data_IF_452799985597
#
_entry.id   IF_452799985597
#
_cell.length_a   1.000
_cell.length_b   1.000
_cell.length_c   1.000
_cell.angle_alpha   90.00
_cell.angle_beta   90.00
_cell.angle_gamma   90.00
#
_symmetry.space_group_name_H-M   'P 1'
#
loop_
_entity.id
_entity.type
_entity.pdbx_description
1 polymer ?
#
# COMPACT_ATOMS: atom_id res chain seq x y z
N UNK A 1 -11.18 7.85 -6.55
CA UNK A 1 -10.68 8.41 -5.53
C UNK A 1 -9.06 8.26 -5.18
N UNK A 2 -8.02 9.41 -5.23
CA UNK A 2 -6.89 9.55 -5.66
C UNK A 2 -6.01 9.38 -3.87
N UNK A 3 -5.27 8.42 -3.59
CA UNK A 3 -5.01 8.45 -2.21
C UNK A 3 -3.62 8.55 -2.22
N UNK A 4 -2.98 9.86 -2.08
CA UNK A 4 -1.46 10.47 -2.26
C UNK A 4 -0.95 10.08 -1.18
N UNK A 5 -0.96 9.18 0.12
CA UNK A 5 0.14 9.26 0.98
C UNK A 5 -0.73 7.43 1.21
N UNK A 6 -0.76 6.88 1.00
CA UNK A 6 -0.88 5.69 0.69
C UNK A 6 0.23 4.55 1.60
N UNK A 7 1.39 5.19 1.04
CA UNK A 7 2.33 4.50 1.06
C UNK A 7 3.17 5.37 2.93
N UNK A 8 3.36 6.22 2.81
CA UNK A 8 3.59 7.34 4.27
C UNK A 8 2.88 6.64 5.63
N UNK A 9 2.12 6.34 5.44
CA UNK A 9 1.29 5.80 6.51
C UNK A 9 1.05 5.01 6.69
N UNK A 10 1.67 3.31 6.23
CA UNK A 10 2.20 2.20 6.14
C UNK A 10 2.92 1.79 7.73
N UNK A 11 2.89 1.02 8.46
CA UNK A 11 3.71 0.56 9.56
C UNK A 11 4.31 -0.37 8.56
N UNK A 12 5.89 -0.31 9.30
CA UNK A 12 6.94 -1.44 8.52
C UNK A 12 6.70 -2.79 9.61
N UNK A 13 6.27 -3.61 9.02
CA UNK A 13 6.56 -4.90 9.78
C UNK A 13 7.78 -5.72 9.90
N UNK A 14 8.45 -5.60 9.02
CA UNK A 14 10.01 -5.85 9.12
C UNK A 14 11.18 -4.20 9.17
N UNK A 15 12.30 -4.88 10.11
CA UNK A 15 13.23 -3.70 10.37
C UNK A 15 13.59 -3.73 8.84
N UNK A 16 14.19 -2.47 8.25
CA UNK A 16 14.37 -2.31 7.04
C UNK A 16 16.00 -1.09 7.90
N UNK A 17 16.86 -1.61 7.06
CA UNK A 17 18.18 -0.34 7.25
C UNK A 17 18.43 -0.30 5.35
N UNK A 18 18.96 0.85 5.82
CA UNK A 18 19.47 1.44 4.30
C UNK A 18 21.02 2.54 5.11
N UNK A 19 21.67 2.90 3.58
CA UNK A 19 22.80 3.32 3.85
C UNK A 19 22.97 5.12 3.93
N UNK A 20 23.23 5.49 4.98
CA UNK A 20 23.10 6.84 4.83
C UNK A 20 22.91 7.58 4.06
N UNK A 21 22.28 9.03 3.58
CA UNK A 21 22.67 9.34 2.46
C UNK A 21 23.87 10.29 2.53
N UNK A 22 24.62 10.62 1.13
CA UNK A 22 25.91 11.53 1.39
C UNK A 22 25.91 12.15 2.32
N UNK A 23 25.22 13.36 1.92
CA UNK A 23 24.93 14.59 2.87
C UNK A 23 24.59 14.49 4.51
N UNK A 24 24.54 13.09 5.22
CA UNK A 24 24.05 12.69 6.63
C UNK A 24 25.22 12.39 6.82
N UNK A 25 26.32 12.02 6.57
CA UNK A 25 27.60 11.32 6.94
C UNK A 25 28.55 11.75 7.64
N UNK A 26 28.50 11.67 9.25
CA UNK A 26 29.56 12.14 9.76
C UNK A 26 31.34 11.74 9.89
N UNK A 27 32.00 12.65 9.60
CA UNK A 27 33.45 11.79 10.40
C UNK A 27 33.42 10.89 11.57
N UNK A 28 33.93 9.77 11.25
CA UNK A 28 33.86 8.56 12.00
C UNK A 28 33.04 7.71 12.52
N UNK A 29 31.47 8.00 11.39
CA UNK A 29 30.28 7.45 11.62
C UNK A 29 29.87 6.78 10.08
N UNK A 30 30.91 6.79 9.50
CA UNK A 30 30.69 6.51 7.78
C UNK A 30 30.05 4.57 7.68
N UNK A 31 30.48 4.15 8.83
CA UNK A 31 30.11 2.76 8.67
C UNK A 31 28.35 2.51 9.60
N UNK A 32 27.54 3.72 9.78
CA UNK A 32 26.35 3.85 10.56
C UNK A 32 25.51 3.42 9.22
N UNK A 33 24.27 3.20 9.76
CA UNK A 33 23.21 2.92 8.64
C UNK A 33 21.65 3.38 9.10
N UNK A 34 20.58 3.75 8.39
CA UNK A 34 19.71 4.69 8.68
C UNK A 34 18.59 3.28 9.00
N UNK A 35 17.79 3.56 9.87
CA UNK A 35 16.64 2.64 10.43
C UNK A 35 15.49 3.13 9.55
N UNK A 36 14.74 2.42 8.90
CA UNK A 36 13.56 3.07 8.46
C UNK A 36 12.18 3.07 9.28
N UNK A 37 11.42 4.16 9.86
CA UNK A 37 10.60 4.31 10.31
C UNK A 37 9.33 4.31 9.62
N UNK A 38 9.27 4.49 8.47
CA UNK A 38 8.27 4.62 7.78
C UNK A 38 8.15 4.09 6.12
N UNK A 39 8.06 4.09 5.59
CA UNK A 39 7.87 2.84 4.11
C UNK A 39 8.01 4.58 3.07
N UNK A 40 9.32 4.45 2.26
CA UNK A 40 10.01 5.42 1.30
C UNK A 40 9.34 4.70 0.22
N UNK A 41 9.13 5.92 -0.97
CA UNK A 41 8.74 5.47 -2.17
C UNK A 41 9.61 4.47 -3.43
N UNK A 42 9.37 3.41 -3.62
CA UNK A 42 9.81 2.12 -4.70
C UNK A 42 10.76 1.46 -3.55
N UNK A 43 9.86 1.37 -2.38
CA UNK A 43 10.18 -0.21 -1.83
C UNK A 43 9.58 -1.20 -1.72
N UNK A 44 9.80 -2.42 -2.60
CA UNK A 44 8.68 -3.13 -2.83
C UNK A 44 8.36 -4.21 -1.66
N UNK A 45 8.12 -4.24 -0.65
CA UNK A 45 7.80 -4.30 0.29
C UNK A 45 6.53 -3.01 0.52
N UNK A 46 6.49 -2.08 0.40
CA UNK A 46 5.50 -0.79 1.05
C UNK A 46 4.69 -1.35 0.10
N UNK A 47 4.21 -1.63 -1.47
CA UNK A 47 3.01 -2.04 -2.07
C UNK A 47 2.50 -3.57 -2.08
N UNK A 48 2.54 -4.51 -1.18
CA UNK A 48 2.27 -5.49 -0.52
C UNK A 48 1.85 -5.36 0.66
N UNK A 49 2.74 -4.66 1.64
CA UNK A 49 1.89 -4.74 3.00
C UNK A 49 0.81 -3.53 2.67
N UNK A 50 0.72 -2.22 1.97
CA UNK A 50 -0.27 -1.53 1.77
C UNK A 50 -1.37 -2.50 1.12
N UNK A 51 -1.41 -3.39 -0.10
CA UNK A 51 -2.42 -4.16 -0.09
C UNK A 51 -2.99 -4.88 0.31
N UNK A 52 -2.10 -5.68 1.31
CA UNK A 52 -2.41 -6.92 2.70
C UNK A 52 -3.74 -5.75 3.57
N UNK A 53 -3.10 -4.58 3.92
CA UNK A 53 -4.42 -3.63 4.88
C UNK A 53 -5.20 -3.08 3.98
N UNK A 54 -4.92 -2.88 2.52
CA UNK A 54 -6.22 -2.57 1.56
C UNK A 54 -7.35 -4.01 1.84
N UNK A 55 -7.03 -5.23 1.65
CA UNK A 55 -8.12 -6.14 1.31
C UNK A 55 -8.46 -6.29 2.82
N UNK A 56 -7.59 -6.84 3.96
CA UNK A 56 -8.41 -6.81 4.88
C UNK A 56 -9.87 -5.68 5.30
N UNK A 57 -9.15 -4.62 5.06
CA UNK A 57 -10.12 -3.36 5.54
C UNK A 57 -11.41 -3.46 4.33
N UNK A 58 -11.63 -3.74 3.02
CA UNK A 58 -12.32 -3.69 2.29
C UNK A 58 -12.83 -5.63 2.60
N UNK A 59 -12.51 -6.33 2.89
CA UNK A 59 -12.92 -7.86 2.95
C UNK A 59 -14.00 -7.66 4.69
N UNK A 60 -13.50 -6.82 5.58
CA UNK A 60 -13.92 -6.66 6.69
C UNK A 60 -15.48 -5.59 6.68
N UNK A 61 -15.38 -5.19 5.64
CA UNK A 61 -16.67 -4.21 5.24
C UNK A 61 -17.29 -5.12 3.98
N UNK A 62 -17.37 -6.23 4.06
CA UNK A 62 -18.02 -7.27 3.76
C UNK A 62 -18.22 -7.37 1.88
N UNK A 63 -17.21 -6.49 1.64
CA UNK A 63 -16.74 -7.31 0.20
C UNK A 63 -16.00 -8.48 0.36
N UNK A 64 -16.22 -9.20 -1.13
CA UNK A 64 -15.38 -10.42 -1.43
C UNK A 64 -14.85 -10.13 -2.76
N UNK A 65 -13.36 -10.90 -2.70
CA UNK A 65 -12.66 -10.52 -4.06
C UNK A 65 -13.06 -11.80 -5.03
N UNK A 66 -12.77 -11.24 -5.98
CA UNK A 66 -12.67 -12.17 -7.04
C UNK A 66 -11.75 -13.27 -7.51
N UNK A 67 -11.96 -14.03 -7.63
CA UNK A 67 -10.98 -15.37 -7.65
C UNK A 67 -10.38 -15.06 -9.52
N UNK A 68 -11.10 -14.97 -10.58
CA UNK A 68 -10.42 -14.61 -11.52
C UNK A 68 -9.42 -13.09 -11.98
N UNK A 69 -9.74 -12.23 -10.27
CA UNK A 69 -9.10 -11.20 -10.67
C UNK A 69 -8.98 -10.55 -9.04
N UNK A 70 -7.75 -10.95 -8.59
CA UNK A 70 -7.72 -10.18 -7.28
C UNK A 70 -7.45 -8.62 -6.95
N UNK A 71 -7.90 -7.88 -8.04
CA UNK A 71 -8.41 -6.43 -8.27
C UNK A 71 -9.88 -5.99 -8.04
N UNK A 72 -10.38 -6.61 -8.38
CA UNK A 72 -11.65 -6.94 -7.74
C UNK A 72 -12.51 -7.10 -6.80
N UNK A 73 -13.09 -6.45 -6.24
CA UNK A 73 -14.04 -6.92 -5.08
C UNK A 73 -15.63 -6.50 -5.26
N UNK A 74 -16.43 -7.45 -4.97
CA UNK A 74 -17.99 -7.44 -5.16
C UNK A 74 -18.71 -7.44 -3.89
N UNK A 75 -19.34 -6.32 -3.15
CA UNK A 75 -20.36 -6.47 -2.51
C UNK A 75 -22.05 -6.77 -2.96
N UNK A 76 -22.52 -7.71 -2.62
CA UNK A 76 -23.98 -8.07 -2.85
C UNK A 76 -24.78 -7.49 -2.02
N UNK A 77 -25.86 -7.09 -2.58
CA UNK A 77 -26.95 -6.35 -1.66
C UNK A 77 -27.94 -6.46 -2.38
N UNK A 78 -29.54 -6.60 -1.42
CA UNK A 78 -30.76 -6.97 -1.81
C UNK A 78 -31.47 -6.32 -3.17
N UNK A 79 -30.41 -5.39 -3.57
CA UNK A 79 -31.12 -4.49 -4.82
C UNK A 79 -30.16 -4.10 -5.54
N UNK A 80 -28.98 -5.36 -5.72
CA UNK A 80 -27.87 -5.02 -6.40
C UNK A 80 -27.08 -5.40 -6.44
N UNK A 81 -25.31 -5.00 -7.24
CA UNK A 81 -24.02 -5.25 -6.17
C UNK A 81 -23.24 -4.06 -6.52
N UNK A 82 -22.34 -3.48 -5.51
CA UNK A 82 -21.16 -2.82 -5.67
C UNK A 82 -19.87 -3.16 -6.23
N UNK A 83 -19.29 -2.70 -7.48
CA UNK A 83 -18.28 -3.09 -7.78
C UNK A 83 -16.63 -2.11 -7.24
N UNK A 84 -15.77 -2.76 -6.81
CA UNK A 84 -14.61 -2.02 -6.04
C UNK A 84 -13.71 -2.22 -6.76
N UNK A 85 -12.41 -1.69 -7.68
CA UNK A 85 -11.56 -2.00 -8.62
C UNK A 85 -10.22 -1.47 -8.19
N UNK A 86 -9.25 -1.86 -7.54
CA UNK A 86 -7.97 -1.14 -7.05
C UNK A 86 -7.50 -0.82 -8.52
N UNK A 87 -6.74 -0.58 -8.97
CA UNK A 87 -5.80 0.37 -10.38
C UNK A 87 -4.35 0.44 -9.66
N UNK A 88 -3.10 0.58 -10.17
CA UNK A 88 -2.04 1.12 -9.86
C UNK A 88 -1.81 1.72 -10.58
N UNK A 89 -1.67 3.31 -11.22
CA UNK A 89 -0.45 4.38 -12.00
C UNK A 89 0.99 3.83 -11.61
N UNK A 90 1.82 4.47 -12.21
CA UNK A 90 3.30 4.86 -12.23
C UNK A 90 3.55 5.12 -10.83
N UNK A 91 2.58 6.93 -10.42
CA UNK A 91 3.16 7.51 -10.05
C UNK A 91 2.31 7.33 -8.40
N UNK A 92 0.96 6.58 -8.46
CA UNK A 92 0.43 6.60 -7.28
C UNK A 92 -1.00 5.59 -7.32
N UNK A 93 -0.95 4.86 -6.56
CA UNK A 93 -2.54 3.19 -6.13
C UNK A 93 -3.87 4.52 -6.12
N UNK A 94 -4.51 4.02 -7.32
CA UNK A 94 -5.44 4.60 -7.89
C UNK A 94 -6.84 3.91 -7.42
N UNK A 95 -7.48 4.39 -6.02
CA UNK A 95 -8.69 3.57 -6.39
C UNK A 95 -9.44 4.11 -6.98
N UNK A 96 -10.20 3.06 -7.55
CA UNK A 96 -11.76 3.57 -8.36
C UNK A 96 -12.59 3.06 -8.20
N UNK A 97 -13.44 3.50 -7.75
CA UNK A 97 -15.09 2.91 -7.30
C UNK A 97 -16.18 2.74 -8.38
N UNK A 98 -16.60 1.53 -9.21
CA UNK A 98 -17.36 1.31 -9.61
C UNK A 98 -18.97 1.35 -9.23
N UNK A 99 -19.28 2.13 -9.69
CA UNK A 99 -20.98 1.96 -8.54
C UNK A 99 -21.78 1.90 -10.26
N UNK A 100 -21.97 0.35 -10.35
CA UNK A 100 -23.08 0.04 -11.52
C UNK A 100 -24.41 0.14 -10.90
#
# INVERSE_FOLDING_TARGET
MDVKTAFLNGELEEEIYMEQPQEFVAKGEEHKVCKLRRFIYGLKQASRQWNLKFHQAVSSNGFEVMKEDHCVYVKWSKNGFLILTLYVDQDDKDLVILRV
#
